data_IF_607278526655
#
_entry.id   IF_607278526655
#
_cell.length_a   1.000
_cell.length_b   1.000
_cell.length_c   1.000
_cell.angle_alpha   90.00
_cell.angle_beta   90.00
_cell.angle_gamma   90.00
#
_symmetry.space_group_name_H-M   'P 1'
#
loop_
_entity.id
_entity.type
_entity.pdbx_description
1 polymer ?
#
# COMPACT_ATOMS: atom_id res chain seq x y z
N UNK A 1 -4.44 4.35 -32.53
CA UNK A 1 -5.45 4.16 -30.52
C UNK A 1 -6.54 4.34 -30.80
N UNK A 2 -7.58 3.57 -30.21
CA UNK A 2 -8.96 3.88 -29.97
C UNK A 2 -9.33 4.82 -29.07
N UNK A 3 -10.61 4.78 -28.92
CA UNK A 3 -11.03 6.39 -27.77
C UNK A 3 -10.60 5.38 -26.56
N UNK A 4 -11.12 4.26 -26.23
CA UNK A 4 -11.07 3.44 -25.11
C UNK A 4 -9.57 3.50 -24.51
N UNK A 5 -8.58 3.31 -25.34
CA UNK A 5 -7.12 2.92 -25.37
C UNK A 5 -6.50 4.45 -24.49
N UNK A 6 -7.68 5.23 -25.35
CA UNK A 6 -7.34 7.21 -24.92
C UNK A 6 -7.72 7.26 -23.35
N UNK A 7 -8.98 6.77 -23.07
CA UNK A 7 -9.82 6.89 -21.74
C UNK A 7 -8.71 6.04 -20.73
N UNK A 8 -8.63 4.89 -20.91
CA UNK A 8 -7.87 4.32 -19.72
C UNK A 8 -6.18 4.58 -19.90
N UNK A 9 -5.77 4.95 -20.53
CA UNK A 9 -4.11 5.95 -20.06
C UNK A 9 -4.74 7.09 -19.39
N UNK A 10 -5.52 7.97 -19.89
CA UNK A 10 -5.65 8.94 -18.81
C UNK A 10 -6.25 8.32 -17.26
N UNK A 11 -7.36 7.53 -17.37
CA UNK A 11 -7.40 7.18 -15.98
C UNK A 11 -6.54 6.42 -14.75
N UNK A 12 -5.45 5.61 -15.80
CA UNK A 12 -4.25 5.55 -14.99
C UNK A 12 -3.15 6.65 -14.52
N UNK A 13 -3.12 8.23 -15.71
CA UNK A 13 -2.36 8.98 -15.52
C UNK A 13 -3.18 10.40 -14.53
N UNK A 14 -4.40 10.14 -14.09
CA UNK A 14 -5.09 10.68 -12.96
C UNK A 14 -4.78 9.42 -11.71
N UNK A 15 -4.78 8.58 -11.87
CA UNK A 15 -4.38 7.58 -10.63
C UNK A 15 -3.33 8.23 -10.22
N UNK A 16 -2.18 7.91 -10.98
CA UNK A 16 -0.74 8.08 -10.60
C UNK A 16 -0.50 9.46 -10.25
N UNK A 17 -1.43 10.22 -9.26
CA UNK A 17 -1.23 11.71 -8.44
C UNK A 17 -1.69 11.10 -7.01
N UNK A 18 -2.25 10.07 -6.69
CA UNK A 18 -2.79 9.74 -5.23
C UNK A 18 -1.58 9.08 -4.39
N UNK A 19 -1.89 9.67 -2.92
CA UNK A 19 -0.98 8.27 -2.56
C UNK A 19 -0.85 6.94 -3.06
N UNK A 20 0.07 6.28 -3.01
CA UNK A 20 0.49 5.05 -3.51
C UNK A 20 1.22 4.73 -2.54
N UNK A 21 1.14 3.28 -2.20
CA UNK A 21 1.14 2.24 -1.62
C UNK A 21 3.06 1.98 -2.29
N UNK A 22 3.88 1.91 -1.42
CA UNK A 22 5.09 1.58 -1.86
C UNK A 22 5.73 -0.07 -1.01
N UNK A 23 5.83 0.36 0.11
CA UNK A 23 6.03 -0.83 1.12
C UNK A 23 5.15 -1.21 2.14
N UNK A 24 4.58 -2.29 2.27
CA UNK A 24 3.79 -2.89 3.38
C UNK A 24 4.67 -3.57 3.98
N UNK A 25 4.79 -3.37 5.48
CA UNK A 25 5.30 -4.01 6.85
C UNK A 25 4.22 -4.67 7.63
N UNK A 26 4.93 -6.40 8.42
CA UNK A 26 4.60 -6.59 9.42
C UNK A 26 5.22 -7.42 10.48
N UNK A 27 5.42 -6.62 11.86
CA UNK A 27 6.18 -7.32 12.29
C UNK A 27 5.38 -7.29 13.68
N UNK A 28 5.83 -8.50 14.65
CA UNK A 28 5.25 -8.65 16.09
C UNK A 28 5.89 -7.44 16.72
N UNK A 29 4.74 -7.04 17.73
CA UNK A 29 4.63 -6.11 18.87
C UNK A 29 4.02 -6.32 20.19
N UNK A 30 4.96 -7.53 20.76
CA UNK A 30 4.56 -8.16 21.92
C UNK A 30 3.57 -9.32 21.88
N UNK A 31 2.12 -9.17 21.97
CA UNK A 31 1.42 -10.46 21.65
C UNK A 31 0.78 -9.72 20.46
N UNK A 32 0.91 -8.83 19.90
CA UNK A 32 0.36 -8.28 19.09
C UNK A 32 0.96 -7.95 17.26
N UNK A 33 0.50 -8.07 16.30
CA UNK A 33 1.54 -7.54 14.61
C UNK A 33 0.98 -6.24 14.67
N UNK A 34 2.14 -5.39 13.84
CA UNK A 34 1.96 -3.77 13.99
C UNK A 34 2.22 -4.10 11.91
N UNK A 35 1.16 -3.79 11.74
CA UNK A 35 1.70 -3.33 10.20
C UNK A 35 1.67 -1.71 10.18
N UNK A 36 2.61 -1.32 8.68
CA UNK A 36 3.38 -0.10 8.41
C UNK A 36 3.32 -0.30 7.17
N UNK A 37 2.36 0.81 6.59
CA UNK A 37 2.36 1.01 5.35
C UNK A 37 3.21 2.53 4.76
N UNK A 38 3.64 2.67 4.03
CA UNK A 38 4.86 3.42 3.38
C UNK A 38 4.08 4.28 1.95
N UNK A 39 3.29 5.02 2.85
CA UNK A 39 2.46 5.85 1.42
C UNK A 39 3.20 7.03 1.01
N UNK A 40 3.42 7.15 -0.74
CA UNK A 40 4.65 8.11 -1.36
C UNK A 40 3.21 8.45 -2.46
N UNK A 41 3.43 10.13 -2.40
CA UNK A 41 2.81 10.92 -3.78
C UNK A 41 3.51 11.76 -4.03
N UNK A 42 5.42 11.50 -4.05
CA UNK A 42 5.84 12.34 -4.96
C UNK A 42 6.21 13.22 -3.61
N UNK A 43 6.24 13.61 -2.65
CA UNK A 43 6.64 14.24 -1.34
C UNK A 43 7.19 13.68 -0.39
N UNK A 44 8.13 14.40 0.03
CA UNK A 44 8.68 13.84 1.30
C UNK A 44 8.74 14.63 2.67
N UNK A 45 8.43 14.29 3.91
CA UNK A 45 8.48 13.07 3.65
C UNK A 45 7.30 12.33 3.27
N UNK A 46 7.23 10.91 2.90
CA UNK A 46 6.25 9.84 2.74
C UNK A 46 5.65 10.02 3.95
N UNK A 47 3.55 9.42 3.68
CA UNK A 47 3.34 9.23 4.92
C UNK A 47 3.16 8.52 5.43
N UNK A 48 3.54 7.51 6.94
CA UNK A 48 3.51 6.67 7.22
C UNK A 48 2.03 6.22 7.35
N UNK A 49 1.58 5.24 7.44
CA UNK A 49 0.40 4.66 8.11
C UNK A 49 0.55 3.53 9.25
N UNK A 50 0.22 3.40 10.04
CA UNK A 50 0.34 2.38 10.92
C UNK A 50 -0.84 2.12 11.72
N UNK A 51 -1.08 0.62 12.12
CA UNK A 51 -2.07 -0.04 12.72
C UNK A 51 -1.61 -1.15 13.53
N UNK A 52 -2.41 -1.71 14.43
CA UNK A 52 -1.88 -3.03 15.56
C UNK A 52 -3.42 -3.47 15.53
N UNK A 53 -2.89 -5.33 15.53
CA UNK A 53 -3.76 -6.37 15.10
C UNK A 53 -3.37 -7.46 15.75
N UNK A 54 -4.46 -8.41 16.03
CA UNK A 54 -4.74 -9.07 17.27
C UNK A 54 -3.52 -10.37 16.45
N UNK A 55 -3.93 -10.58 15.08
CA UNK A 55 -3.22 -11.88 14.37
C UNK A 55 -1.98 -11.23 12.97
N UNK A 56 -1.41 -12.16 12.76
CA UNK A 56 -0.43 -12.15 11.40
C UNK A 56 -1.20 -11.94 10.39
N UNK A 57 -2.41 -12.34 9.62
CA UNK A 57 -3.46 -12.55 9.10
C UNK A 57 -4.32 -11.36 8.61
N UNK A 58 -4.55 -10.80 10.14
CA UNK A 58 -4.88 -9.52 9.66
C UNK A 58 -4.27 -8.31 9.55
N UNK A 59 -3.00 -8.35 9.92
CA UNK A 59 -1.86 -7.33 9.74
C UNK A 59 -1.43 -7.50 8.06
N UNK A 60 -1.94 -8.49 7.54
CA UNK A 60 -0.88 -8.64 6.01
C UNK A 60 -2.61 -8.09 5.27
N UNK A 61 -3.56 -8.92 5.77
CA UNK A 61 -4.99 -8.26 4.87
C UNK A 61 -5.00 -6.56 4.69
N UNK A 62 -5.10 -6.34 6.00
CA UNK A 62 -4.77 -4.61 6.45
C UNK A 62 -4.02 -3.79 5.23
N UNK A 63 -2.69 -4.57 5.31
CA UNK A 63 -2.17 -3.87 4.22
C UNK A 63 -2.71 -4.44 2.71
N UNK A 64 -3.31 -5.38 2.33
CA UNK A 64 -3.77 -5.87 1.33
C UNK A 64 -4.87 -4.36 0.76
N UNK A 65 -5.90 -4.30 1.74
CA UNK A 65 -6.67 -3.25 1.89
C UNK A 65 -6.07 -1.53 1.61
N UNK A 66 -5.17 -1.38 2.40
CA UNK A 66 -4.47 -0.62 1.42
C UNK A 66 -3.65 -0.41 0.14
N UNK A 67 -3.25 -1.70 0.09
CA UNK A 67 -3.03 -1.55 -1.70
C UNK A 67 -4.23 -1.67 -2.49
N UNK A 68 -5.42 -1.55 -2.70
CA UNK A 68 -6.30 -1.76 -3.02
C UNK A 68 -6.67 -0.24 -3.10
N UNK A 69 -6.54 0.18 -1.80
CA UNK A 69 -6.73 2.00 -1.62
C UNK A 69 -6.07 3.20 -2.25
N UNK A 70 -5.03 2.45 -2.67
CA UNK A 70 -3.95 3.02 -2.50
C UNK A 70 -2.69 2.75 -3.88
N UNK A 71 -3.53 2.08 -4.83
CA UNK A 71 -2.57 1.23 -5.56
C UNK A 71 -1.35 1.90 -6.85
N UNK A 72 -0.28 0.91 -6.42
CA UNK A 72 0.30 1.47 -6.97
C UNK A 72 0.57 0.64 -8.31
N UNK A 73 1.37 1.59 -9.22
CA UNK A 73 1.74 1.06 -10.83
C UNK A 73 2.46 0.17 -10.84
N UNK A 74 3.28 -0.43 -9.82
CA UNK A 74 4.42 -1.73 -10.01
C UNK A 74 3.88 -2.36 -8.51
N UNK A 75 4.66 -3.64 -8.64
CA UNK A 75 4.44 -4.47 -7.68
C UNK A 75 4.45 -3.75 -6.16
N UNK A 76 3.85 -3.92 -5.33
CA UNK A 76 4.15 -3.67 -3.75
C UNK A 76 4.89 -4.58 -2.97
N UNK A 77 6.32 -4.71 -2.69
CA UNK A 77 6.64 -5.63 -1.59
C UNK A 77 6.13 -5.49 -0.12
N UNK A 78 5.35 -6.39 0.01
CA UNK A 78 4.87 -7.02 1.68
C UNK A 78 5.93 -7.32 2.44
N UNK A 79 6.97 -7.29 3.24
CA UNK A 79 7.71 -7.68 4.14
C UNK A 79 6.92 -8.52 5.53
N UNK A 80 7.46 -9.34 5.80
CA UNK A 80 6.87 -10.40 6.87
C UNK A 80 7.54 -10.44 7.45
N UNK A 81 8.04 -9.87 8.92
CA UNK A 81 8.59 -10.40 9.80
C UNK A 81 8.30 -11.16 10.75
N UNK A 82 8.80 -12.47 10.98
CA UNK A 82 8.30 -13.97 11.80
C UNK A 82 9.11 -14.10 12.36
N UNK A 83 9.60 -13.84 13.76
CA UNK A 83 10.84 -13.88 14.43
C UNK A 83 10.44 -15.49 15.42
#
# INVERSE_FOLDING_TARGET
MNQVDRLMIKAKRLATGGLELCVGMTVPDGDQWKSTAHLWDGVNPATIDTALHTTKDDAIDYLHKLAEKYPNSRDVSIIVFDV
#
